data_IF_505928262136
#
_entry.id   IF_505928262136
#
_cell.length_a   1.000
_cell.length_b   1.000
_cell.length_c   1.000
_cell.angle_alpha   90.00
_cell.angle_beta   90.00
_cell.angle_gamma   90.00
#
_symmetry.space_group_name_H-M   'P 1'
#
loop_
_entity.id
_entity.type
_entity.pdbx_description
1 polymer ?
#
# COMPACT_ATOMS: atom_id res chain seq x y z
N UNK A 1 47.39 41.99 -42.27
CA UNK A 1 47.32 43.35 -41.66
C UNK A 1 45.84 43.70 -41.09
N UNK A 2 45.03 43.17 -40.29
CA UNK A 2 44.76 43.98 -39.43
C UNK A 2 43.34 45.10 -39.84
N UNK A 3 42.50 45.21 -39.64
CA UNK A 3 41.88 45.28 -38.55
C UNK A 3 40.84 46.60 -37.97
N UNK A 4 39.81 46.67 -37.71
CA UNK A 4 39.22 47.28 -36.94
C UNK A 4 37.92 48.18 -37.63
N UNK A 5 36.42 47.36 -37.81
CA UNK A 5 35.90 48.06 -36.65
C UNK A 5 34.75 49.19 -37.21
N UNK A 6 33.26 49.20 -37.76
CA UNK A 6 32.32 49.41 -37.25
C UNK A 6 31.58 51.12 -37.72
N UNK A 7 30.60 51.22 -38.19
CA UNK A 7 29.56 50.87 -37.54
C UNK A 7 28.09 51.24 -38.47
N UNK A 8 26.83 50.51 -38.75
CA UNK A 8 25.47 50.70 -39.16
C UNK A 8 25.14 50.80 -39.82
N UNK A 9 24.00 50.90 -40.97
CA UNK A 9 22.77 49.93 -40.75
C UNK A 9 21.93 49.91 -42.06
N UNK A 10 21.26 48.71 -41.93
CA UNK A 10 19.91 49.16 -42.78
C UNK A 10 19.78 47.89 -43.45
N UNK A 11 18.83 46.65 -43.41
CA UNK A 11 17.81 46.32 -43.52
C UNK A 11 17.30 45.51 -45.07
N UNK A 12 16.87 44.09 -44.89
CA UNK A 12 15.62 43.54 -45.57
C UNK A 12 16.30 42.98 -46.94
N UNK A 13 16.39 41.94 -47.14
CA UNK A 13 15.46 40.82 -47.40
C UNK A 13 15.38 39.22 -47.43
N UNK A 14 15.12 38.57 -47.13
CA UNK A 14 14.17 36.95 -47.64
C UNK A 14 15.62 36.40 -48.53
N UNK A 15 15.80 35.49 -47.82
CA UNK A 15 17.03 34.02 -48.26
C UNK A 15 16.13 32.89 -47.55
N UNK A 16 16.24 31.66 -48.38
CA UNK A 16 15.81 30.22 -47.75
C UNK A 16 16.53 29.55 -46.98
N UNK A 17 16.40 28.67 -46.53
CA UNK A 17 17.45 27.10 -46.05
C UNK A 17 17.64 27.19 -44.93
N UNK A 18 16.97 26.15 -44.13
CA UNK A 18 17.56 25.39 -43.09
C UNK A 18 18.59 25.55 -41.60
N UNK A 19 18.35 24.02 -40.79
CA UNK A 19 18.61 23.38 -40.30
C UNK A 19 18.94 23.84 -38.40
N UNK A 20 18.58 22.83 -37.50
CA UNK A 20 18.30 23.04 -36.08
C UNK A 20 17.12 23.41 -35.17
N UNK A 21 16.02 22.55 -35.45
CA UNK A 21 14.82 22.39 -34.22
C UNK A 21 15.75 21.33 -33.18
N UNK A 22 16.32 22.37 -32.82
CA UNK A 22 17.17 20.98 -31.20
C UNK A 22 16.21 21.05 -30.49
N UNK A 23 15.75 20.01 -29.62
CA UNK A 23 14.73 19.37 -28.57
C UNK A 23 15.27 20.51 -27.26
N UNK A 24 13.50 20.07 -27.07
CA UNK A 24 12.90 20.64 -26.06
C UNK A 24 11.90 19.57 -25.81
N UNK A 25 12.25 18.29 -25.29
CA UNK A 25 11.28 17.33 -24.70
C UNK A 25 11.54 17.90 -23.18
N UNK A 26 9.95 17.60 -22.90
CA UNK A 26 9.64 18.30 -21.45
C UNK A 26 10.06 17.38 -20.80
N UNK A 27 10.69 17.93 -19.59
CA UNK A 27 10.52 17.37 -18.41
C UNK A 27 10.07 16.35 -17.44
N UNK A 28 8.87 16.87 -17.50
CA UNK A 28 7.69 16.40 -16.69
C UNK A 28 7.08 15.68 -17.88
N UNK A 29 7.42 14.88 -18.88
CA UNK A 29 7.05 13.18 -19.52
C UNK A 29 7.93 12.54 -19.45
N UNK A 30 9.45 12.42 -18.93
CA UNK A 30 10.04 11.68 -18.29
C UNK A 30 10.12 11.18 -16.99
N UNK A 31 9.88 11.96 -16.37
CA UNK A 31 9.31 11.72 -14.62
C UNK A 31 8.12 11.16 -14.84
N UNK A 32 6.90 11.25 -15.20
CA UNK A 32 5.60 10.65 -15.39
C UNK A 32 5.64 8.92 -15.94
N UNK A 33 6.76 8.75 -16.93
CA UNK A 33 7.04 7.50 -17.36
C UNK A 33 7.70 6.78 -16.25
N UNK A 34 8.72 7.05 -15.92
CA UNK A 34 9.75 7.05 -14.49
C UNK A 34 8.60 6.21 -13.27
N UNK A 35 7.72 7.19 -12.81
CA UNK A 35 6.63 6.67 -12.33
C UNK A 35 5.62 5.28 -12.57
N UNK A 36 5.41 5.22 -14.17
CA UNK A 36 4.87 4.34 -14.71
C UNK A 36 5.35 2.95 -15.02
N UNK A 37 6.84 2.65 -14.98
CA UNK A 37 7.64 1.87 -15.42
C UNK A 37 7.12 0.06 -14.26
N UNK A 38 6.78 -0.59 -14.91
CA UNK A 38 6.62 -2.14 -14.18
C UNK A 38 5.22 -1.86 -13.56
N UNK A 39 4.47 -0.01 -13.36
CA UNK A 39 2.83 -0.10 -13.18
C UNK A 39 2.41 -1.61 -13.27
N UNK A 40 1.96 -2.58 -12.14
CA UNK A 40 0.69 -3.50 -12.88
C UNK A 40 1.39 -4.56 -12.68
N UNK A 41 2.55 -5.05 -12.93
CA UNK A 41 3.71 -6.15 -13.17
C UNK A 41 4.12 -6.39 -11.72
N UNK A 42 4.13 -6.20 -10.46
CA UNK A 42 4.56 -6.07 -9.41
C UNK A 42 4.05 -6.26 -8.14
N UNK A 43 3.93 -7.31 -7.07
CA UNK A 43 2.98 -7.57 -6.21
C UNK A 43 2.81 -8.92 -5.79
N UNK A 44 1.49 -8.43 -4.82
CA UNK A 44 1.32 -10.20 -4.93
C UNK A 44 -0.13 -9.89 -5.08
N UNK A 45 -1.30 -11.25 -4.77
CA UNK A 45 -3.17 -11.12 -4.97
C UNK A 45 -3.26 -10.03 -3.40
N UNK A 46 -2.34 -9.93 -2.82
CA UNK A 46 -2.68 -9.48 -1.71
C UNK A 46 -2.65 -7.62 -2.12
N UNK A 47 -1.33 -7.39 -2.41
CA UNK A 47 -1.47 -5.55 -2.74
C UNK A 47 -0.37 -5.65 -4.07
N UNK A 48 -0.67 -4.47 -4.78
CA UNK A 48 0.06 -4.11 -5.89
C UNK A 48 1.22 -3.55 -5.18
N UNK A 49 2.57 -3.68 -5.36
CA UNK A 49 3.54 -2.89 -5.10
C UNK A 49 4.45 -3.24 -5.89
N UNK A 50 5.70 -2.65 -5.66
CA UNK A 50 6.93 -1.99 -6.48
C UNK A 50 7.99 -2.77 -5.49
N UNK A 51 7.96 -3.09 -4.36
CA UNK A 51 8.73 -3.59 -3.07
C UNK A 51 8.41 -5.02 -2.45
N UNK A 52 9.45 -5.70 -2.14
CA UNK A 52 9.74 -6.78 -1.44
C UNK A 52 9.62 -6.31 0.21
N UNK A 53 9.26 -7.22 1.18
CA UNK A 53 9.71 -6.70 2.44
C UNK A 53 10.92 -7.56 3.07
N UNK A 54 11.67 -7.44 3.99
CA UNK A 54 12.30 -8.60 4.54
C UNK A 54 12.07 -8.45 5.72
N UNK A 55 11.31 -9.82 6.30
CA UNK A 55 10.87 -10.32 7.09
C UNK A 55 11.36 -10.05 8.92
N UNK A 56 11.04 -9.24 9.83
CA UNK A 56 12.52 -9.05 10.86
C UNK A 56 11.83 -10.39 11.76
N UNK A 57 11.33 -11.36 11.96
CA UNK A 57 11.08 -12.30 12.66
C UNK A 57 11.93 -13.63 11.96
N UNK A 58 12.33 -13.89 10.86
CA UNK A 58 13.34 -14.86 10.02
C UNK A 58 14.09 -14.75 9.08
N UNK A 59 14.54 -12.86 8.75
CA UNK A 59 14.72 -12.25 7.55
C UNK A 59 14.91 -12.97 6.21
N UNK A 60 13.40 -13.43 5.83
CA UNK A 60 13.66 -13.61 4.74
C UNK A 60 12.40 -12.65 4.04
N UNK A 61 12.72 -12.79 2.68
CA UNK A 61 12.30 -12.00 1.68
C UNK A 61 10.74 -12.35 1.31
N UNK A 62 9.62 -11.82 1.56
CA UNK A 62 8.39 -11.78 0.96
C UNK A 62 7.64 -10.51 0.27
N UNK A 63 6.85 -10.97 -0.54
CA UNK A 63 5.88 -10.00 -1.68
C UNK A 63 4.94 -9.32 -1.08
N UNK A 64 4.55 -9.78 0.46
CA UNK A 64 4.01 -8.48 1.67
C UNK A 64 4.15 -9.91 3.26
N UNK A 65 3.58 -8.98 3.66
CA UNK A 65 3.12 -9.70 5.26
C UNK A 65 2.33 -10.83 5.14
N UNK A 66 1.26 -10.51 4.91
CA UNK A 66 0.05 -11.97 4.30
C UNK A 66 0.90 -12.76 3.38
N UNK A 67 1.89 -12.60 2.26
CA UNK A 67 2.39 -13.78 1.54
C UNK A 67 3.19 -14.62 2.62
N UNK A 68 3.91 -13.72 3.98
CA UNK A 68 4.62 -14.45 4.69
C UNK A 68 4.19 -15.15 5.65
N UNK A 69 2.76 -14.47 5.94
CA UNK A 69 2.14 -15.52 7.08
C UNK A 69 1.17 -16.28 6.55
N UNK A 70 1.17 -16.30 5.31
CA UNK A 70 0.15 -17.59 5.02
C UNK A 70 1.38 -18.94 4.46
N UNK A 71 2.48 -18.04 4.17
CA UNK A 71 3.30 -19.34 4.20
C UNK A 71 4.16 -20.12 5.19
N UNK A 72 4.36 -18.97 6.42
CA UNK A 72 4.91 -19.61 7.86
C UNK A 72 3.96 -20.25 8.19
N UNK A 73 2.27 -19.90 8.49
CA UNK A 73 1.22 -20.71 9.23
C UNK A 73 0.60 -21.45 8.15
N UNK A 74 0.94 -22.14 7.19
CA UNK A 74 0.58 -23.20 6.26
C UNK A 74 0.94 -24.44 6.72
N UNK A 75 -0.23 -25.61 5.84
CA UNK A 75 -0.59 -26.67 6.76
C UNK A 75 0.56 -27.31 6.82
N UNK A 76 1.55 -27.42 5.86
CA UNK A 76 2.91 -28.51 5.88
C UNK A 76 4.05 -27.45 6.55
N UNK A 77 3.72 -26.29 6.73
CA UNK A 77 4.86 -25.78 8.07
C UNK A 77 4.49 -26.46 10.18
N UNK A 78 5.77 -26.84 9.88
CA UNK A 78 5.87 -27.38 10.80
C UNK A 78 5.34 -26.63 12.08
N UNK A 79 4.55 -26.78 12.97
CA UNK A 79 4.27 -25.86 14.03
C UNK A 79 5.37 -25.42 14.69
N UNK A 80 6.35 -25.46 15.02
CA UNK A 80 6.92 -24.70 15.94
C UNK A 80 7.40 -23.65 15.30
N UNK A 81 7.73 -23.82 13.37
CA UNK A 81 8.00 -22.31 13.06
C UNK A 81 7.31 -21.47 12.42
N UNK A 82 5.61 -21.93 12.57
CA UNK A 82 4.58 -20.83 12.86
C UNK A 82 4.94 -19.53 13.13
N UNK A 83 4.81 -18.46 12.59
CA UNK A 83 5.16 -16.86 12.99
C UNK A 83 4.39 -16.06 12.09
N UNK A 84 4.04 -14.69 12.82
CA UNK A 84 3.60 -13.78 11.79
C UNK A 84 4.66 -12.78 11.87
N UNK A 85 4.50 -12.19 11.09
CA UNK A 85 5.76 -10.52 10.81
C UNK A 85 4.82 -10.29 11.65
N UNK A 86 5.36 -8.76 12.68
CA UNK A 86 5.48 -8.25 13.73
C UNK A 86 5.41 -7.03 12.63
N UNK A 87 3.87 -6.32 12.03
CA UNK A 87 3.84 -5.48 11.09
C UNK A 87 4.57 -3.85 10.96
N UNK A 88 4.59 -3.40 12.42
CA UNK A 88 5.31 -2.24 12.67
C UNK A 88 6.78 -2.26 12.33
N UNK A 89 7.38 -3.47 12.71
CA UNK A 89 9.06 -3.54 13.31
C UNK A 89 9.91 -3.76 11.36
N UNK A 90 8.90 -4.27 10.72
CA UNK A 90 9.49 -4.22 9.33
C UNK A 90 10.32 -2.47 8.98
N UNK A 91 11.76 -2.63 8.60
CA UNK A 91 13.23 -1.77 8.70
C UNK A 91 13.05 -1.42 7.24
N UNK A 92 13.59 -2.67 6.52
CA UNK A 92 13.97 -3.03 5.06
C UNK A 92 12.70 -3.39 4.10
N UNK A 93 13.37 -3.30 2.87
CA UNK A 93 12.69 -3.30 1.79
C UNK A 93 13.84 -3.89 0.62
N UNK A 94 13.09 -4.33 -0.43
CA UNK A 94 14.30 -4.66 -1.72
C UNK A 94 13.16 -4.20 -2.66
N UNK A 95 13.75 -3.65 -4.12
CA UNK A 95 13.21 -2.74 -4.68
C UNK A 95 13.00 -3.52 -5.88
N UNK A 96 11.62 -4.12 -6.35
CA UNK A 96 11.26 -5.20 -7.43
C UNK A 96 11.56 -4.76 -8.81
N UNK A 97 12.46 -3.48 -9.10
CA UNK A 97 13.30 -3.23 -10.33
C UNK A 97 14.28 -3.72 -10.13
N UNK A 98 14.88 -3.39 -9.31
CA UNK A 98 16.74 -3.00 -9.37
C UNK A 98 17.03 -3.73 -8.26
N UNK A 99 16.22 -4.68 -7.65
CA UNK A 99 16.81 -5.48 -5.99
C UNK A 99 17.53 -4.92 -5.20
N UNK A 100 17.53 -3.19 -4.81
CA UNK A 100 18.09 -2.72 -4.04
C UNK A 100 17.58 -2.97 -2.86
N UNK A 101 18.30 -3.11 -1.54
CA UNK A 101 17.94 -3.46 -0.43
C UNK A 101 18.48 -1.54 0.16
N UNK A 102 16.96 -1.37 1.19
CA UNK A 102 17.05 -0.45 1.54
C UNK A 102 16.58 -0.03 2.82
N UNK A 103 16.30 1.05 3.80
CA UNK A 103 15.67 1.18 4.77
C UNK A 103 14.01 1.58 3.91
N UNK A 104 12.93 1.52 4.46
CA UNK A 104 11.37 1.35 4.04
C UNK A 104 11.40 3.24 3.84
N UNK A 105 11.34 3.77 2.82
CA UNK A 105 10.67 4.32 2.41
C UNK A 105 10.03 4.23 0.93
N UNK A 106 9.08 5.49 0.34
CA UNK A 106 8.32 5.46 -0.87
C UNK A 106 8.66 4.71 -2.05
N UNK A 107 10.11 5.47 -1.80
CA UNK A 107 10.96 5.67 -3.17
C UNK A 107 12.09 4.59 -3.41
N UNK A 108 12.31 4.38 -4.41
CA UNK A 108 13.80 3.86 -4.38
C UNK A 108 15.11 4.42 -4.12
N UNK A 109 15.73 4.24 -3.32
CA UNK A 109 17.13 4.89 -3.44
C UNK A 109 17.83 4.75 -4.31
N UNK A 110 18.45 3.75 -5.47
CA UNK A 110 18.78 3.85 -6.40
C UNK A 110 18.21 4.30 -8.13
N UNK A 111 17.03 3.60 -8.05
CA UNK A 111 16.72 3.36 -9.41
C UNK A 111 15.27 4.98 -9.43
N UNK A 112 15.11 4.83 -7.87
CA UNK A 112 14.42 6.53 -8.04
C UNK A 112 12.64 6.01 -7.96
N UNK A 113 12.24 4.83 -8.48
CA UNK A 113 10.68 4.26 -8.70
C UNK A 113 10.06 4.40 -7.43
N UNK A 114 8.68 4.75 -7.21
CA UNK A 114 8.19 4.89 -6.31
C UNK A 114 7.47 3.50 -6.24
N UNK A 115 8.07 2.97 -4.96
CA UNK A 115 7.43 1.53 -4.87
C UNK A 115 6.12 1.74 -4.71
N UNK A 116 5.35 2.41 -4.37
CA UNK A 116 3.73 2.26 -3.89
C UNK A 116 2.73 3.61 -4.30
N UNK A 117 2.26 4.32 -4.99
CA UNK A 117 1.56 5.19 -5.12
C UNK A 117 0.88 5.85 -3.70
N UNK A 118 0.22 4.36 -2.77
CA UNK A 118 -0.64 4.74 -1.91
C UNK A 118 1.02 4.22 -0.34
N UNK A 119 1.34 5.25 0.16
CA UNK A 119 2.84 4.63 1.44
C UNK A 119 2.03 4.82 2.86
N UNK A 120 2.17 4.74 3.92
CA UNK A 120 1.59 4.40 4.75
C UNK A 120 3.32 4.44 5.60
N UNK A 121 3.89 5.39 6.20
CA UNK A 121 5.36 5.11 6.77
C UNK A 121 4.91 4.77 8.49
N UNK A 122 3.79 4.81 9.40
CA UNK A 122 3.71 4.40 10.30
C UNK A 122 3.24 2.77 9.84
N UNK A 123 2.97 2.45 9.10
CA UNK A 123 2.22 0.60 8.86
C UNK A 123 3.11 0.22 8.43
N UNK A 124 4.18 1.12 7.62
CA UNK A 124 4.96 0.46 6.60
C UNK A 124 4.80 -0.57 5.21
N UNK A 125 3.73 0.38 4.66
CA UNK A 125 2.58 -0.08 4.09
C UNK A 125 2.41 0.52 2.35
N UNK A 126 2.92 -0.22 1.33
CA UNK A 126 2.85 0.33 0.20
C UNK A 126 1.80 -0.65 -0.87
N UNK A 127 0.67 0.26 -1.34
CA UNK A 127 0.02 -0.24 -2.51
C UNK A 127 0.03 0.74 -3.91
N UNK A 128 -0.22 0.14 -5.00
CA UNK A 128 -0.64 0.96 -5.96
C UNK A 128 -2.06 1.16 -6.51
N UNK A 129 -2.89 0.05 -5.82
CA UNK A 129 -4.22 0.22 -6.07
C UNK A 129 -5.26 1.18 -5.42
N UNK A 130 -4.61 2.48 -5.71
CA UNK A 130 -5.23 3.51 -4.98
C UNK A 130 -6.35 3.67 -5.02
N UNK A 131 -7.65 2.99 -5.78
CA UNK A 131 -8.78 2.72 -6.39
C UNK A 131 -9.24 2.23 -4.61
N UNK A 132 -8.96 1.79 -3.63
CA UNK A 132 -9.42 1.45 -2.44
C UNK A 132 -9.54 2.55 -1.29
N UNK A 133 -8.75 3.92 -1.93
CA UNK A 133 -8.74 4.87 -0.96
C UNK A 133 -8.42 4.71 0.32
N UNK A 134 -7.42 3.96 0.47
CA UNK A 134 -6.66 3.76 1.71
C UNK A 134 -6.32 5.14 2.42
N UNK A 135 -6.52 4.95 3.89
CA UNK A 135 -6.03 5.99 5.01
C UNK A 135 -5.55 4.80 5.86
N UNK A 136 -4.88 6.03 6.97
CA UNK A 136 -4.91 5.62 8.08
C UNK A 136 -5.11 6.05 9.26
N UNK A 137 -5.74 4.93 10.18
CA UNK A 137 -6.57 5.65 11.54
C UNK A 137 -5.32 5.45 12.76
N UNK A 138 -5.27 6.73 13.35
CA UNK A 138 -3.99 6.85 14.39
C UNK A 138 -4.25 6.05 15.43
N UNK A 139 -5.94 5.98 15.24
CA UNK A 139 -6.47 5.47 16.83
C UNK A 139 -6.56 4.06 16.85
N UNK A 140 -6.81 3.19 15.15
CA UNK A 140 -6.75 1.85 15.31
C UNK A 140 -5.02 1.85 15.30
N UNK A 141 -3.83 2.20 14.49
CA UNK A 141 -2.59 2.34 14.79
C UNK A 141 -2.66 1.36 13.33
N UNK A 142 -3.42 1.32 12.43
CA UNK A 142 -3.39 0.57 10.86
C UNK A 142 -4.39 1.70 10.19
N UNK A 143 -4.24 0.72 8.67
CA UNK A 143 -4.64 1.44 7.56
C UNK A 143 -5.34 0.50 7.25
N UNK A 144 -6.56 1.46 6.91
CA UNK A 144 -8.06 1.04 6.58
C UNK A 144 -8.10 1.51 5.09
N UNK A 145 -9.34 0.94 4.30
CA UNK A 145 -9.90 1.11 3.39
C UNK A 145 -11.17 1.53 2.86
N UNK A 146 -11.56 2.65 1.44
CA UNK A 146 -12.95 3.19 1.96
C UNK A 146 -13.10 4.94 1.69
N UNK A 147 -12.14 5.48 2.20
CA UNK A 147 -11.57 6.81 2.10
C UNK A 147 -11.90 7.28 3.65
N UNK A 148 -10.84 7.92 4.47
CA UNK A 148 -11.13 8.91 5.44
C UNK A 148 -12.58 9.12 6.21
N UNK A 149 -13.58 9.94 5.21
CA UNK A 149 -14.54 11.24 5.03
C UNK A 149 -15.45 10.02 5.14
N UNK A 150 -15.18 8.49 4.89
CA UNK A 150 -16.58 7.54 5.13
C UNK A 150 -16.76 6.88 6.11
N UNK A 151 -15.79 6.99 7.11
CA UNK A 151 -16.05 6.01 8.60
C UNK A 151 -15.44 7.12 9.37
N UNK A 152 -16.11 7.08 10.37
CA UNK A 152 -15.39 7.32 11.95
C UNK A 152 -14.54 6.15 12.68
N UNK A 153 -13.82 6.71 13.59
CA UNK A 153 -13.63 5.91 14.92
C UNK A 153 -14.25 6.16 16.08
N UNK A 154 -14.83 4.62 16.59
CA UNK A 154 -15.43 4.61 17.61
C UNK A 154 -14.70 4.59 19.24
N UNK A 155 -14.20 5.32 19.91
CA UNK A 155 -12.54 4.79 20.71
C UNK A 155 -13.57 4.04 22.06
N UNK A 156 -14.75 3.76 22.42
CA UNK A 156 -15.38 2.91 23.07
C UNK A 156 -15.63 1.72 22.56
N UNK A 157 -15.60 1.45 21.23
CA UNK A 157 -15.45 0.08 20.47
C UNK A 157 -14.21 -0.37 20.08
N UNK A 158 -13.32 0.75 20.25
CA UNK A 158 -11.93 0.75 19.40
C UNK A 158 -11.79 0.77 17.85
N UNK A 159 -12.61 0.44 17.29
CA UNK A 159 -12.65 0.51 15.74
C UNK A 159 -13.46 1.23 14.90
N UNK A 160 -12.72 1.32 13.66
CA UNK A 160 -13.82 1.85 12.55
C UNK A 160 -15.09 1.26 12.38
N UNK A 161 -16.14 2.44 12.06
CA UNK A 161 -16.98 2.11 10.99
C UNK A 161 -17.44 3.37 10.29
N UNK A 162 -18.20 2.77 9.30
CA UNK A 162 -19.02 3.46 8.49
C UNK A 162 -19.44 4.96 8.76
N UNK A 163 -19.63 6.01 8.40
CA UNK A 163 -20.52 7.04 8.69
C UNK A 163 -21.91 6.80 8.94
N UNK A 164 -22.22 5.82 8.06
CA UNK A 164 -23.97 5.86 8.63
C UNK A 164 -24.27 5.28 9.41
N UNK A 165 -23.62 4.47 10.43
CA UNK A 165 -23.42 3.64 11.64
C UNK A 165 -23.29 4.37 12.78
N UNK A 166 -23.07 6.22 12.17
CA UNK A 166 -22.52 7.08 13.94
C UNK A 166 -23.20 6.97 14.61
N UNK A 167 -24.74 7.27 14.49
CA UNK A 167 -25.98 7.80 15.37
C UNK A 167 -26.70 6.08 16.05
N UNK A 168 -26.33 5.26 15.20
CA UNK A 168 -27.05 3.92 15.16
C UNK A 168 -26.42 2.33 15.61
N UNK A 169 -25.37 2.43 15.43
CA UNK A 169 -24.47 1.59 16.19
C UNK A 169 -24.58 1.44 17.50
N UNK A 170 -24.93 0.36 18.34
CA UNK A 170 -24.76 -0.12 19.18
C UNK A 170 -23.54 -0.40 19.86
N UNK A 171 -22.67 0.33 20.54
CA UNK A 171 -21.64 0.50 21.33
C UNK A 171 -21.53 -0.40 22.36
N UNK A 172 -20.63 -1.79 21.57
CA UNK A 172 -19.95 -2.59 22.51
C UNK A 172 -18.18 -3.22 22.80
N UNK A 173 -18.18 -2.74 23.76
CA UNK A 173 -17.01 -2.24 24.26
C UNK A 173 -15.52 -3.89 23.59
N UNK A 174 -14.60 -3.14 22.76
CA UNK A 174 -13.72 -4.10 22.13
C UNK A 174 -14.22 -5.06 21.32
N UNK A 175 -15.33 -4.24 21.16
CA UNK A 175 -16.41 -5.78 19.95
C UNK A 175 -15.33 -6.77 18.44
N UNK A 176 -14.74 -6.06 18.51
CA UNK A 176 -13.60 -6.04 17.11
C UNK A 176 -12.02 -7.09 17.88
N UNK A 177 -11.93 -6.80 19.10
CA UNK A 177 -10.47 -7.44 19.92
C UNK A 177 -10.58 -8.72 20.47
N UNK A 178 -11.23 -9.80 19.98
CA UNK A 178 -11.21 -11.04 20.32
C UNK A 178 -11.03 -11.75 18.92
N UNK A 179 -10.98 -12.91 19.02
CA UNK A 179 -10.62 -14.03 18.10
C UNK A 179 -12.19 -14.49 17.69
N UNK A 180 -11.93 -14.75 15.97
CA UNK A 180 -13.29 -15.23 15.87
C UNK A 180 -13.24 -16.74 16.08
N UNK A 181 -14.32 -17.33 16.58
CA UNK A 181 -15.06 -18.48 17.51
C UNK A 181 -15.07 -20.03 16.84
N UNK A 182 -14.76 -19.68 15.50
CA UNK A 182 -14.68 -20.29 14.59
C UNK A 182 -13.10 -20.85 14.13
N UNK A 183 -12.68 -19.80 13.29
CA UNK A 183 -11.39 -20.64 12.95
C UNK A 183 -10.06 -19.83 14.26
N UNK A 184 -10.60 -19.26 15.65
CA UNK A 184 -9.48 -18.82 16.24
C UNK A 184 -8.76 -17.98 16.03
N UNK A 185 -8.94 -17.54 15.01
CA UNK A 185 -7.74 -15.74 14.38
C UNK A 185 -8.21 -14.87 14.99
N UNK A 186 -7.52 -13.75 15.14
CA UNK A 186 -7.49 -12.36 15.82
C UNK A 186 -8.30 -11.66 14.61
N UNK A 187 -9.87 -11.05 14.77
CA UNK A 187 -10.53 -10.33 14.23
C UNK A 187 -9.81 -9.03 13.73
N UNK A 188 -9.54 -7.85 14.39
CA UNK A 188 -9.58 -6.61 14.63
C UNK A 188 -8.39 -6.19 13.00
N UNK A 189 -7.54 -6.56 12.91
CA UNK A 189 -6.59 -6.67 11.76
C UNK A 189 -6.65 -7.65 10.82
N UNK A 190 -7.72 -8.23 10.93
CA UNK A 190 -7.81 -9.37 9.61
C UNK A 190 -8.56 -8.29 8.36
N UNK A 191 -7.95 -9.02 7.32
CA UNK A 191 -8.53 -8.57 5.60
C UNK A 191 -9.82 -9.33 5.20
N UNK A 192 -10.21 -10.27 6.02
CA UNK A 192 -11.37 -10.91 5.84
C UNK A 192 -12.86 -10.59 6.24
N UNK A 193 -13.97 -10.36 5.33
CA UNK A 193 -15.10 -9.46 5.11
C UNK A 193 -15.59 -9.85 7.26
N UNK A 194 -15.89 -9.55 8.07
CA UNK A 194 -16.57 -9.28 9.05
C UNK A 194 -18.04 -8.91 9.36
N UNK A 195 -18.96 -9.82 9.98
CA UNK A 195 -19.94 -9.67 10.30
C UNK A 195 -20.45 -9.01 12.17
N UNK A 196 -21.56 -8.44 12.36
CA UNK A 196 -21.78 -7.87 13.69
C UNK A 196 -23.20 -8.98 14.00
N UNK A 197 -23.12 -9.70 14.91
CA UNK A 197 -24.40 -11.00 15.03
C UNK A 197 -25.47 -10.16 15.85
N UNK A 198 -27.07 -10.55 16.30
CA UNK A 198 -27.97 -9.42 17.00
C UNK A 198 -27.29 -9.36 18.07
N UNK A 199 -26.31 -10.89 18.73
CA UNK A 199 -25.89 -10.47 19.96
C UNK A 199 -25.01 -9.72 20.40
N UNK A 200 -24.44 -9.05 19.04
CA UNK A 200 -23.03 -7.76 19.13
C UNK A 200 -21.68 -8.50 18.97
N UNK A 201 -21.37 -10.33 19.07
CA UNK A 201 -20.44 -10.34 18.65
C UNK A 201 -20.28 -10.32 17.30
N UNK A 202 -18.67 -9.73 16.88
CA UNK A 202 -18.22 -10.10 15.75
C UNK A 202 -17.38 -11.69 15.47
N UNK A 203 -18.04 -11.82 14.31
CA UNK A 203 -17.22 -13.31 13.92
C UNK A 203 -16.88 -12.75 12.06
N UNK A 204 -15.43 -13.80 11.33
CA UNK A 204 -16.05 -13.83 9.83
C UNK A 204 -17.14 -14.20 9.56
N UNK A 205 -17.15 -13.34 8.15
CA UNK A 205 -18.33 -13.82 7.37
C UNK A 205 -18.48 -15.23 6.82
N UNK A 206 -17.12 -15.57 6.55
CA UNK A 206 -17.42 -16.60 5.89
C UNK A 206 -17.70 -18.07 7.07
N UNK A 207 -17.01 -17.68 7.98
CA UNK A 207 -17.20 -18.84 9.03
C UNK A 207 -18.81 -18.50 9.81
N UNK A 208 -19.28 -17.33 9.28
CA UNK A 208 -20.71 -16.97 9.68
C UNK A 208 -21.66 -18.22 8.39
N UNK A 209 -21.22 -17.62 7.08
CA UNK A 209 -21.47 -18.51 6.22
C UNK A 209 -21.65 -20.63 6.27
N UNK A 210 -20.31 -20.92 6.81
CA UNK A 210 -20.10 -22.11 7.04
C UNK A 210 -20.68 -22.54 8.01
N UNK A 211 -21.27 -21.97 9.37
CA UNK A 211 -21.82 -22.34 10.39
C UNK A 211 -23.61 -22.42 9.71
N UNK A 212 -23.84 -21.58 9.05
CA UNK A 212 -24.88 -21.71 8.75
C UNK A 212 -25.50 -23.08 7.93
N UNK A 213 -24.34 -23.32 6.85
CA UNK A 213 -24.81 -24.55 6.41
C UNK A 213 -24.92 -25.83 6.94
N UNK A 214 -23.87 -26.24 8.02
CA UNK A 214 -24.20 -26.94 8.82
C UNK A 214 -25.25 -27.02 10.30
N UNK A 215 -25.76 -25.93 10.04
CA UNK A 215 -26.84 -26.04 11.00
C UNK A 215 -28.35 -26.37 10.89
N UNK A 216 -28.61 -27.84 11.35
CA UNK A 216 -29.68 -28.63 10.97
C UNK A 216 -30.59 -28.49 11.78
#
# INVERSE_FOLDING_TARGET
MDSGVEEFLELKRMGSESVAQSDFLEFGDIEASLMEIGSGNYGCSHYRRRCKIRAPCCNEIFDCRHCHNDAKNGLETNPLDRHDIPRHEVTKVICSLCDTEQDVKQNCINCGVCMGKYYCSKCKFFDDDVSKNQYHCDECGICRTGGKENFFHCNKCGCCYSMLMKDAHRCVERAMHHNCPVCFEFLFDTMRDITVLPCGHTIHLECLKEMEQHYR
#
